data_IF_180822617148
#
_entry.id   IF_180822617148
#
_cell.length_a   1.000
_cell.length_b   1.000
_cell.length_c   1.000
_cell.angle_alpha   90.00
_cell.angle_beta   90.00
_cell.angle_gamma   90.00
#
_symmetry.space_group_name_H-M   'P 1'
#
loop_
_entity.id
_entity.type
_entity.pdbx_description
1 polymer ?
#
# COMPACT_ATOMS: atom_id res chain seq x y z
N UNK A 1 28.96 12.96 0.24
CA UNK A 1 28.35 11.71 1.02
C UNK A 1 27.54 11.35 1.84
N UNK A 2 26.26 11.46 2.15
CA UNK A 2 25.52 11.74 2.84
C UNK A 2 25.53 9.91 3.46
N UNK A 3 25.49 9.77 5.16
CA UNK A 3 25.26 8.73 5.69
C UNK A 3 23.71 8.54 5.73
N UNK A 4 23.68 7.04 5.09
CA UNK A 4 22.54 6.19 5.21
C UNK A 4 22.48 6.49 7.00
N UNK A 5 21.42 7.06 7.67
CA UNK A 5 21.05 7.15 8.87
C UNK A 5 20.30 5.75 9.30
N UNK A 6 21.20 4.84 10.27
CA UNK A 6 20.71 3.87 10.57
C UNK A 6 19.88 3.94 11.84
N UNK A 7 18.74 3.90 11.61
CA UNK A 7 17.36 4.05 12.29
C UNK A 7 16.56 5.60 11.84
N UNK A 8 15.18 5.69 12.77
CA UNK A 8 14.38 6.62 12.19
C UNK A 8 14.89 7.70 12.90
N UNK A 9 14.70 8.80 12.73
CA UNK A 9 14.80 10.35 13.13
C UNK A 9 14.31 10.32 14.38
N UNK A 10 15.69 11.11 15.69
CA UNK A 10 15.46 10.90 16.87
C UNK A 10 15.79 9.42 17.17
N UNK A 11 16.22 8.71 17.00
CA UNK A 11 16.09 7.36 17.97
C UNK A 11 14.56 6.56 18.12
N UNK A 12 13.81 7.76 17.11
CA UNK A 12 12.60 6.47 17.80
C UNK A 12 12.23 4.96 17.00
N UNK A 13 11.44 4.19 17.85
CA UNK A 13 11.06 2.80 17.21
C UNK A 13 9.96 2.86 16.35
N UNK A 14 9.21 3.84 15.84
CA UNK A 14 8.37 3.99 15.01
C UNK A 14 7.62 5.62 14.52
N UNK A 15 7.65 5.96 13.27
CA UNK A 15 7.31 7.17 12.37
C UNK A 15 6.20 7.08 11.44
N UNK A 16 5.31 8.05 11.71
CA UNK A 16 3.79 8.35 11.31
C UNK A 16 3.68 9.64 10.39
N UNK A 17 3.47 9.83 9.22
CA UNK A 17 3.82 11.01 8.76
C UNK A 17 2.71 11.26 7.66
N UNK A 18 2.12 12.55 7.46
CA UNK A 18 1.09 12.23 6.53
C UNK A 18 1.80 13.61 5.47
N UNK A 19 1.27 13.04 4.13
CA UNK A 19 1.62 13.95 3.38
C UNK A 19 0.30 14.14 2.08
N UNK A 20 -0.37 14.93 2.41
CA UNK A 20 -2.17 15.14 1.49
C UNK A 20 -2.62 14.02 1.94
N UNK A 21 -2.99 13.03 0.80
CA UNK A 21 -3.84 11.89 1.24
C UNK A 21 -3.29 10.60 1.40
N UNK A 22 -1.81 10.75 1.57
CA UNK A 22 -0.75 9.56 1.27
C UNK A 22 -0.78 9.75 2.93
N UNK A 23 -0.54 8.26 3.86
CA UNK A 23 0.36 8.32 5.01
C UNK A 23 1.55 7.52 4.73
N UNK A 24 2.87 7.51 5.70
CA UNK A 24 3.58 6.86 5.49
C UNK A 24 3.91 6.39 7.02
N UNK A 25 4.46 5.15 7.10
CA UNK A 25 4.40 4.63 8.42
C UNK A 25 5.60 3.82 8.51
N UNK A 26 6.54 4.15 9.05
CA UNK A 26 7.59 3.48 9.51
C UNK A 26 8.43 2.91 10.73
N UNK A 27 8.67 1.23 10.81
CA UNK A 27 8.87 0.84 11.82
C UNK A 27 10.36 0.38 12.13
N UNK A 28 11.20 1.01 12.96
CA UNK A 28 12.45 0.11 12.94
C UNK A 28 12.67 -1.00 13.52
N UNK A 29 12.69 -1.73 13.06
CA UNK A 29 13.05 -3.45 13.33
C UNK A 29 14.17 -4.52 13.12
N UNK A 30 14.79 -4.67 13.86
CA UNK A 30 16.03 -5.77 13.80
C UNK A 30 16.94 -5.10 13.37
N UNK A 31 17.30 -3.80 13.55
CA UNK A 31 18.35 -2.79 12.80
C UNK A 31 18.17 -2.62 11.09
N UNK A 32 16.76 -2.77 10.73
CA UNK A 32 16.41 -2.18 9.74
C UNK A 32 15.00 -1.31 10.06
N UNK A 33 15.43 -0.46 8.68
CA UNK A 33 14.03 0.68 8.98
C UNK A 33 12.87 0.13 7.85
N UNK A 34 11.26 -0.18 8.07
CA UNK A 34 10.58 -0.76 7.34
C UNK A 34 9.40 0.12 7.25
N UNK A 35 9.53 0.42 6.00
CA UNK A 35 8.09 1.67 5.75
C UNK A 35 6.86 0.90 4.79
N UNK A 36 5.87 1.70 5.13
CA UNK A 36 4.99 1.61 4.52
C UNK A 36 4.04 2.32 3.51
N UNK A 37 3.65 3.23 2.81
CA UNK A 37 2.79 4.14 2.39
C UNK A 37 1.26 3.97 1.90
N UNK A 38 0.50 4.25 2.30
CA UNK A 38 -0.78 3.98 2.02
C UNK A 38 -1.89 5.47 1.73
N UNK A 39 -2.66 5.21 1.13
CA UNK A 39 -3.85 5.62 0.73
C UNK A 39 -5.11 4.83 1.07
N UNK A 40 -6.29 5.54 1.47
CA UNK A 40 -7.64 5.32 1.66
C UNK A 40 -8.42 5.94 1.14
N UNK A 41 -9.25 5.28 0.25
CA UNK A 41 -10.07 6.29 -0.59
C UNK A 41 -11.75 6.13 0.29
N UNK A 42 -12.30 7.27 0.85
CA UNK A 42 -13.51 6.75 1.50
C UNK A 42 -14.70 7.58 0.59
N UNK A 43 -15.87 6.50 0.32
CA UNK A 43 -17.42 7.32 -0.67
C UNK A 43 -17.92 8.34 0.54
N UNK A 44 -17.89 9.60 -0.04
CA UNK A 44 -18.46 11.00 0.45
C UNK A 44 -20.11 10.88 0.70
N UNK A 45 -20.94 9.60 -0.09
CA UNK A 45 -21.85 9.45 0.50
C UNK A 45 -22.33 8.71 2.00
N UNK A 46 -21.51 7.70 2.00
CA UNK A 46 -22.33 7.28 2.77
C UNK A 46 -20.53 6.70 4.19
N UNK A 47 -19.56 7.11 3.74
CA UNK A 47 -18.74 6.98 4.91
C UNK A 47 -17.97 5.30 4.68
N UNK A 48 -18.19 4.82 3.92
CA UNK A 48 -17.22 3.18 3.12
C UNK A 48 -16.16 3.55 2.65
N UNK A 49 -15.30 2.77 3.18
CA UNK A 49 -14.33 2.47 2.45
C UNK A 49 -14.30 1.94 0.56
N UNK A 50 -13.69 2.30 -0.15
CA UNK A 50 -13.55 1.99 -1.79
C UNK A 50 -12.55 1.42 -2.05
N UNK A 51 -11.21 1.89 -1.33
CA UNK A 51 -10.02 1.59 -1.85
C UNK A 51 -9.27 1.80 -0.67
N UNK A 52 -8.14 0.85 0.16
CA UNK A 52 -6.85 1.52 0.54
C UNK A 52 -5.94 0.85 -0.25
N UNK A 53 -5.20 1.48 -0.70
CA UNK A 53 -3.25 1.30 -1.46
C UNK A 53 -2.61 0.89 -0.22
N UNK A 54 -2.04 0.06 0.06
CA UNK A 54 -0.70 0.03 0.47
C UNK A 54 0.63 -0.56 -0.13
N UNK A 55 1.42 -0.05 0.25
CA UNK A 55 2.95 0.00 -1.07
C UNK A 55 4.14 -0.06 0.08
N UNK A 56 4.69 -1.44 -0.60
CA UNK A 56 6.10 -0.98 0.48
C UNK A 56 7.61 -1.43 -0.98
N UNK A 57 8.72 -0.59 -0.54
CA UNK A 57 9.81 -1.21 -1.36
C UNK A 57 9.77 -2.71 -1.18
N UNK A 58 10.34 -2.95 -2.62
CA UNK A 58 10.73 -4.73 -2.42
C UNK A 58 12.46 -4.49 -2.22
N UNK A 59 12.62 -5.74 -1.77
CA UNK A 59 14.17 -6.05 -1.58
C UNK A 59 14.81 -5.50 -2.42
N UNK A 60 16.04 -4.75 -2.59
CA UNK A 60 16.68 -3.96 -3.32
C UNK A 60 16.33 -2.63 -4.44
N UNK A 61 14.91 -2.64 -3.83
CA UNK A 61 14.66 -1.08 -4.08
C UNK A 61 14.20 -0.36 -5.45
N UNK A 62 14.34 -1.33 -6.31
CA UNK A 62 14.63 -0.99 -7.50
C UNK A 62 12.13 -1.46 -7.94
N UNK A 63 11.68 -2.62 -6.83
CA UNK A 63 10.30 -2.82 -7.40
C UNK A 63 9.81 -2.67 -6.06
N UNK A 64 8.16 -2.34 -6.31
CA UNK A 64 7.51 -2.47 -5.20
C UNK A 64 6.12 -3.42 -5.08
N UNK A 65 6.29 -3.66 -3.60
CA UNK A 65 5.31 -4.80 -4.13
C UNK A 65 4.10 -3.92 -2.58
N UNK A 66 2.79 -4.21 -3.39
CA UNK A 66 1.90 -3.59 -2.82
C UNK A 66 0.64 -4.11 -2.64
N UNK A 67 -0.37 -4.02 -2.27
CA UNK A 67 -1.60 -4.28 -1.52
C UNK A 67 -2.97 -3.41 -2.03
N UNK A 68 -3.59 -4.18 -2.72
CA UNK A 68 -5.18 -3.53 -3.10
C UNK A 68 -6.31 -3.98 -2.03
N UNK A 69 -6.70 -3.07 -1.42
CA UNK A 69 -8.33 -3.67 0.11
C UNK A 69 -9.28 -3.04 -1.06
N UNK A 70 -9.93 -3.57 -1.83
CA UNK A 70 -11.15 -3.61 -2.57
C UNK A 70 -12.29 -3.95 -1.29
N UNK A 71 -13.96 -2.82 -1.38
CA UNK A 71 -14.83 -3.49 -1.40
C UNK A 71 -15.13 -4.88 -1.61
N UNK A 72 -15.78 -5.96 -1.13
CA UNK A 72 -16.78 -6.83 -1.05
C UNK A 72 -18.21 -6.49 -2.39
N UNK A 73 -18.41 -7.87 -2.80
CA UNK A 73 -19.20 -7.68 -4.04
C UNK A 73 -18.54 -7.34 -5.66
N UNK A 74 -17.19 -7.49 -5.52
CA UNK A 74 -16.73 -7.11 -7.00
C UNK A 74 -16.29 -8.82 -7.85
N UNK A 75 -16.75 -8.57 -8.99
CA UNK A 75 -16.67 -9.64 -9.93
C UNK A 75 -15.15 -9.93 -9.82
N UNK A 76 -14.55 -10.82 -8.86
CA UNK A 76 -13.18 -10.85 -8.98
C UNK A 76 -12.66 -11.92 -10.36
N UNK A 77 -13.82 -12.36 -10.77
CA UNK A 77 -12.94 -13.82 -11.92
C UNK A 77 -12.82 -12.89 -13.41
N UNK A 78 -13.31 -11.35 -13.27
CA UNK A 78 -13.14 -10.66 -14.43
C UNK A 78 -11.74 -10.07 -14.09
N UNK A 79 -10.80 -9.97 -12.97
CA UNK A 79 -10.14 -9.78 -12.42
C UNK A 79 -9.74 -7.90 -12.63
N UNK A 80 -8.97 -7.28 -12.31
CA UNK A 80 -8.78 -5.70 -11.58
C UNK A 80 -7.56 -5.26 -13.12
N UNK A 81 -7.97 -4.30 -13.38
CA UNK A 81 -7.54 -3.54 -14.18
C UNK A 81 -6.93 -1.76 -13.62
N UNK A 82 -5.67 -1.80 -13.54
CA UNK A 82 -4.76 -0.57 -12.92
C UNK A 82 -4.41 0.66 -14.37
N UNK A 83 -4.75 1.78 -13.70
CA UNK A 83 -4.38 2.98 -14.77
C UNK A 83 -4.12 3.68 -13.63
N UNK A 84 -2.95 4.81 -13.63
CA UNK A 84 -2.44 5.63 -13.48
C UNK A 84 -3.06 7.33 -14.16
N UNK A 85 -3.56 7.98 -13.68
CA UNK A 85 -3.54 9.21 -14.35
C UNK A 85 -4.79 8.34 -15.88
N UNK A 86 -4.33 9.04 -17.00
CA UNK A 86 -5.06 8.92 -18.43
C UNK A 86 -4.28 8.11 -19.12
N UNK A 87 -3.08 7.36 -18.11
CA UNK A 87 -2.15 6.49 -19.00
C UNK A 87 -3.02 4.99 -19.55
N UNK A 88 -2.99 4.53 -20.42
CA UNK A 88 -2.95 3.40 -20.13
C UNK A 88 -3.02 2.26 -19.76
N UNK A 89 -4.03 1.52 -19.48
CA UNK A 89 -4.52 0.20 -18.69
C UNK A 89 -3.36 -0.64 -18.67
N UNK A 90 -2.46 -0.76 -17.77
CA UNK A 90 -2.01 -1.69 -16.93
C UNK A 90 -2.60 -3.12 -17.27
N UNK A 91 -1.49 -4.23 -17.63
CA UNK A 91 -2.26 -5.82 -17.81
C UNK A 91 -2.93 -5.98 -16.66
N UNK A 92 -4.17 -6.73 -16.87
CA UNK A 92 -5.24 -7.02 -16.30
C UNK A 92 -4.21 -8.33 -15.27
N UNK A 93 -4.82 -7.85 -13.83
CA UNK A 93 -4.21 -9.20 -12.96
C UNK A 93 -5.70 -10.19 -12.56
N UNK A 94 -5.12 -10.84 -12.47
CA UNK A 94 -5.84 -12.28 -11.69
C UNK A 94 -5.64 -11.96 -10.36
N UNK A 95 -6.45 -11.47 -9.24
CA UNK A 95 -6.12 -11.41 -7.91
C UNK A 95 -5.99 -12.50 -6.84
N UNK A 96 -4.62 -12.53 -6.48
CA UNK A 96 -5.13 -14.12 -5.01
C UNK A 96 -6.00 -13.42 -3.86
N UNK A 97 -7.20 -13.58 -3.64
CA UNK A 97 -7.62 -12.80 -2.46
C UNK A 97 -7.14 -14.08 -1.46
N UNK A 98 -7.17 -12.74 -0.40
CA UNK A 98 -6.66 -13.13 1.09
C UNK A 98 -7.42 -13.16 1.59
N UNK A 99 -8.26 -13.36 2.66
CA UNK A 99 -9.21 -12.28 3.60
C UNK A 99 -8.39 -13.01 5.05
N UNK A 100 -7.71 -11.34 5.62
CA UNK A 100 -7.38 -11.48 6.47
C UNK A 100 -8.34 -10.41 7.50
N UNK A 101 -9.10 -11.28 8.69
CA UNK A 101 -9.89 -10.96 9.67
C UNK A 101 -10.59 -9.28 9.19
N UNK A 102 -12.08 -10.15 8.37
CA UNK A 102 -12.80 -9.00 7.82
C UNK A 102 -12.52 -7.81 6.59
N UNK A 103 -11.39 -8.04 5.75
CA UNK A 103 -11.41 -7.52 4.86
C UNK A 103 -10.47 -8.35 3.58
N UNK A 104 -10.84 -8.08 2.31
CA UNK A 104 -9.78 -8.96 1.37
C UNK A 104 -8.95 -8.10 0.93
N UNK A 105 -7.85 -8.52 0.91
CA UNK A 105 -6.25 -8.13 0.52
C UNK A 105 -6.22 -9.21 -0.72
N UNK A 106 -5.42 -8.06 -1.81
CA UNK A 106 -4.83 -8.72 -3.04
C UNK A 106 -3.64 -8.13 -2.60
N UNK A 107 -2.52 -8.95 -2.81
CA UNK A 107 -0.92 -8.46 -2.80
C UNK A 107 -0.67 -8.58 -4.41
N UNK A 108 0.61 -8.11 -5.04
CA UNK A 108 1.48 -7.89 -5.80
C UNK A 108 2.65 -8.92 -5.60
N UNK A 109 3.10 -10.19 -6.23
CA UNK A 109 4.48 -10.30 -6.32
C UNK A 109 4.94 -10.57 -7.90
#
# INVERSE_FOLDING_TARGET
MAAAAKGLPGGASSLNEAHGDWSVACAAREGSVQCAISQSQVSGQNGQRVLTIELRAAEGGEAINGVLILPFGLRLDEGVTLAIDESAALRRWRPHVRIVSGAPIFSIT
#
